data_IF_814305248282
#
_entry.id   IF_814305248282
#
_cell.length_a   1.000
_cell.length_b   1.000
_cell.length_c   1.000
_cell.angle_alpha   90.00
_cell.angle_beta   90.00
_cell.angle_gamma   90.00
#
_symmetry.space_group_name_H-M   'P 1'
#
loop_
_entity.id
_entity.type
_entity.pdbx_description
1 polymer ?
#
# COMPACT_ATOMS: atom_id res chain seq x y z
N UNK A 1 18.26 -9.88 -23.10
CA UNK A 1 18.41 -8.80 -22.28
C UNK A 1 17.78 -8.25 -21.36
N UNK A 2 17.30 -8.50 -20.24
CA UNK A 2 16.77 -8.57 -18.99
C UNK A 2 16.79 -8.55 -17.71
N UNK A 3 18.07 -8.52 -17.26
CA UNK A 3 18.63 -8.76 -16.10
C UNK A 3 19.36 -7.40 -15.15
N UNK A 4 19.24 -6.31 -15.88
CA UNK A 4 19.66 -5.00 -15.73
C UNK A 4 18.57 -4.60 -14.94
N UNK A 5 17.29 -4.57 -15.85
CA UNK A 5 16.21 -3.62 -14.98
C UNK A 5 15.92 -3.97 -14.00
N UNK A 6 15.70 -4.89 -13.96
CA UNK A 6 14.82 -5.43 -11.96
C UNK A 6 16.14 -4.78 -10.93
N UNK A 7 17.26 -5.08 -11.29
CA UNK A 7 18.28 -4.45 -10.69
C UNK A 7 18.52 -3.12 -10.12
N UNK A 8 18.04 -2.23 -11.25
CA UNK A 8 17.80 -1.14 -11.51
C UNK A 8 16.48 -0.40 -10.60
N UNK A 9 15.51 -0.69 -10.88
CA UNK A 9 14.12 -0.69 -10.39
C UNK A 9 14.40 -0.81 -8.41
N UNK A 10 14.23 -2.00 -8.44
CA UNK A 10 15.37 -2.43 -6.89
C UNK A 10 15.93 -0.72 -6.82
N UNK A 11 16.74 -0.88 -6.75
CA UNK A 11 17.69 0.20 -6.65
C UNK A 11 17.12 1.72 -6.49
N UNK A 12 16.62 1.69 -7.58
CA UNK A 12 16.27 3.14 -7.36
C UNK A 12 14.89 3.37 -6.61
N UNK A 13 14.30 1.94 -6.09
CA UNK A 13 13.27 2.38 -4.90
C UNK A 13 13.64 2.45 -3.78
N UNK A 14 14.52 2.00 -3.38
CA UNK A 14 15.39 1.44 -1.97
C UNK A 14 15.91 3.30 -1.94
N UNK A 15 16.42 3.82 -2.66
CA UNK A 15 17.35 5.25 -2.97
C UNK A 15 15.79 6.21 -2.48
N UNK A 16 14.52 5.61 -3.06
CA UNK A 16 13.62 6.64 -2.54
C UNK A 16 13.28 6.78 -1.63
N UNK A 17 13.21 5.41 -1.08
CA UNK A 17 12.59 4.92 0.46
C UNK A 17 13.38 5.66 1.08
N UNK A 18 14.48 5.65 1.29
CA UNK A 18 16.12 6.01 2.22
C UNK A 18 15.77 7.34 2.14
N UNK A 19 15.17 8.53 1.20
CA UNK A 19 15.06 9.89 1.11
C UNK A 19 13.82 10.55 1.93
N UNK A 20 12.98 9.05 1.77
CA UNK A 20 11.54 9.59 2.20
C UNK A 20 11.38 9.37 3.39
N UNK A 21 12.46 8.40 4.12
CA UNK A 21 12.33 7.93 5.44
C UNK A 21 13.79 8.44 6.75
N UNK A 22 13.12 9.99 7.43
CA UNK A 22 14.34 9.65 8.30
C UNK A 22 13.87 9.31 10.15
N UNK A 23 14.55 8.40 10.23
CA UNK A 23 14.66 7.68 11.58
C UNK A 23 15.63 6.82 11.80
N UNK A 24 16.62 7.16 12.75
CA UNK A 24 16.84 5.84 13.37
C UNK A 24 15.98 4.89 14.12
N UNK A 25 15.92 3.72 13.73
CA UNK A 25 14.98 2.84 14.37
C UNK A 25 14.31 1.46 13.67
N UNK A 26 14.06 0.77 14.43
CA UNK A 26 12.84 -0.06 13.33
C UNK A 26 11.78 0.36 13.13
N UNK A 27 11.80 0.37 11.21
CA UNK A 27 10.52 1.44 10.75
C UNK A 27 9.42 0.50 10.43
N UNK A 28 7.99 1.00 10.29
CA UNK A 28 7.16 -0.32 9.88
C UNK A 28 5.85 0.56 8.78
N UNK A 29 5.77 0.13 7.99
CA UNK A 29 4.95 -0.08 6.92
C UNK A 29 4.05 -0.44 6.23
N UNK A 30 3.03 0.14 5.91
CA UNK A 30 1.47 -0.07 5.80
C UNK A 30 1.59 0.20 4.13
N UNK A 31 1.76 -1.12 3.74
CA UNK A 31 1.52 -1.18 1.70
C UNK A 31 0.33 -1.31 1.29
N UNK A 32 -0.43 -0.04 0.75
CA UNK A 32 -1.52 -0.35 0.26
C UNK A 32 -1.49 -1.34 -1.41
N UNK A 33 -2.06 -2.48 -1.47
CA UNK A 33 -2.32 -3.25 -2.17
C UNK A 33 -3.84 -3.72 -2.98
N UNK A 34 -4.15 -2.83 -4.33
CA UNK A 34 -5.58 -2.67 -5.15
C UNK A 34 -5.50 -4.23 -5.72
N UNK A 35 -4.60 -5.41 -5.55
CA UNK A 35 -4.26 -6.41 -6.49
C UNK A 35 -3.85 -5.76 -8.34
N UNK A 36 -3.81 -4.88 -8.64
CA UNK A 36 -3.19 -4.49 -9.89
C UNK A 36 -1.72 -4.50 -9.79
N UNK A 37 -0.96 -4.98 -10.85
CA UNK A 37 0.73 -5.24 -11.21
C UNK A 37 1.23 -4.04 -10.48
N UNK A 38 1.18 -3.04 -10.27
CA UNK A 38 2.20 -1.61 -9.34
C UNK A 38 1.76 -2.19 -8.37
N UNK A 39 0.61 -2.28 -7.63
CA UNK A 39 0.60 -2.29 -6.42
C UNK A 39 1.27 -4.24 -6.00
N UNK A 40 1.03 -5.04 -6.40
CA UNK A 40 2.06 -5.96 -6.00
C UNK A 40 3.18 -5.97 -6.69
N UNK A 41 3.65 -5.03 -7.54
CA UNK A 41 5.63 -4.92 -7.56
C UNK A 41 6.27 -4.21 -6.78
N UNK A 42 5.16 -3.35 -5.64
CA UNK A 42 5.82 -2.30 -4.59
C UNK A 42 5.44 -3.64 -3.50
N UNK A 43 4.55 -4.09 -3.34
CA UNK A 43 4.58 -5.13 -2.50
C UNK A 43 5.82 -6.04 -2.32
N UNK A 44 5.96 -5.61 -2.91
CA UNK A 44 7.41 -7.39 -3.61
C UNK A 44 8.73 -6.76 -3.02
N UNK A 45 8.70 -5.45 -3.51
CA UNK A 45 10.17 -4.26 -3.48
C UNK A 45 10.10 -4.23 -1.99
N UNK A 46 9.34 -3.95 -1.46
CA UNK A 46 8.83 -3.94 0.04
C UNK A 46 9.70 -5.57 0.43
N UNK A 47 8.71 -6.22 0.38
CA UNK A 47 9.30 -7.52 0.81
C UNK A 47 10.77 -8.03 1.16
N UNK A 48 11.60 -7.38 -0.30
CA UNK A 48 12.71 -7.56 -0.54
C UNK A 48 13.43 -6.36 0.43
N UNK A 49 13.11 -5.49 0.68
CA UNK A 49 13.53 -4.52 1.37
C UNK A 49 13.75 -5.19 2.63
N UNK A 50 12.31 -5.46 3.45
CA UNK A 50 12.06 -6.13 4.85
C UNK A 50 13.62 -7.17 5.04
N UNK A 51 13.64 -8.12 3.77
CA UNK A 51 14.67 -9.22 4.07
C UNK A 51 15.83 -8.58 4.20
N UNK A 52 16.61 -7.45 3.66
CA UNK A 52 17.91 -7.15 3.49
C UNK A 52 17.75 -5.63 4.92
N UNK A 53 16.51 -4.84 5.79
CA UNK A 53 16.77 -4.57 6.45
C UNK A 53 15.92 -4.52 8.12
N UNK A 54 15.03 -5.27 7.76
CA UNK A 54 14.20 -5.72 8.83
C UNK A 54 13.31 -4.87 9.49
N UNK A 55 13.21 -3.98 7.96
CA UNK A 55 11.56 -3.34 7.97
C UNK A 55 10.11 -3.96 8.40
N UNK A 56 9.27 -3.43 9.23
CA UNK A 56 8.49 -4.37 9.31
C UNK A 56 7.42 -4.00 8.34
N UNK A 57 6.75 -4.94 7.76
CA UNK A 57 5.83 -4.71 6.94
C UNK A 57 4.32 -5.40 6.69
N UNK A 58 3.47 -4.58 6.70
CA UNK A 58 2.19 -5.08 6.90
C UNK A 58 1.46 -4.92 5.67
N UNK A 59 0.45 -5.03 4.92
CA UNK A 59 -0.77 -4.86 3.94
C UNK A 59 -1.86 -4.47 4.08
N UNK A 60 -2.38 -3.39 3.19
CA UNK A 60 -4.18 -3.21 3.50
C UNK A 60 -4.42 -3.40 1.75
N UNK A 61 -5.57 -4.29 1.92
CA UNK A 61 -6.35 -4.00 0.41
C UNK A 61 -8.04 -3.41 1.06
N UNK A 62 -8.30 -2.23 0.42
CA UNK A 62 -9.69 -1.46 -0.29
C UNK A 62 -10.19 -2.27 -1.01
N UNK A 63 -11.27 -3.34 -0.83
CA UNK A 63 -11.98 -3.61 -1.54
C UNK A 63 -13.29 -2.30 -2.03
N UNK A 64 -13.39 -1.95 -3.03
CA UNK A 64 -14.73 -1.00 -3.43
C UNK A 64 -16.22 -1.81 -4.02
N UNK A 65 -15.86 -3.14 -3.86
CA UNK A 65 -16.72 -4.28 -4.06
C UNK A 65 -17.66 -3.37 -5.79
N UNK A 66 -16.76 -2.59 -6.46
CA UNK A 66 -17.72 -2.17 -7.86
C UNK A 66 -17.01 -2.80 -9.16
N UNK A 67 -16.39 -3.84 -9.19
CA UNK A 67 -15.89 -4.61 -9.84
C UNK A 67 -15.91 -6.00 -9.76
N UNK A 68 -16.66 -6.87 -11.26
CA UNK A 68 -16.68 -8.43 -10.68
C UNK A 68 -15.13 -9.12 -10.43
N UNK A 69 -13.63 -8.30 -10.98
CA UNK A 69 -12.55 -8.78 -10.90
C UNK A 69 -12.44 -8.67 -9.45
N UNK A 70 -12.92 -7.45 -8.60
CA UNK A 70 -12.49 -7.14 -7.34
C UNK A 70 -12.20 -8.09 -6.19
N UNK A 71 -12.92 -9.69 -6.38
CA UNK A 71 -12.92 -10.84 -5.72
C UNK A 71 -11.99 -11.44 -5.92
N UNK A 72 -10.94 -11.29 -7.38
CA UNK A 72 -9.85 -12.31 -8.24
C UNK A 72 -8.68 -11.17 -7.32
N UNK A 73 -8.61 -9.99 -7.47
CA UNK A 73 -7.70 -9.42 -6.64
C UNK A 73 -7.68 -9.45 -5.36
N UNK A 74 -8.93 -9.12 -4.27
CA UNK A 74 -8.55 -9.94 -2.89
C UNK A 74 -8.24 -11.56 -2.73
N UNK A 75 -8.67 -12.36 -3.30
CA UNK A 75 -8.02 -13.35 -3.42
C UNK A 75 -6.20 -13.58 -3.64
N UNK A 76 -5.91 -12.74 -4.85
CA UNK A 76 -4.57 -13.00 -5.05
C UNK A 76 -3.76 -12.36 -3.75
N UNK A 77 -4.29 -10.87 -3.22
CA UNK A 77 -3.49 -10.15 -2.17
C UNK A 77 -2.81 -11.06 -0.90
N UNK A 78 -4.53 -11.88 -0.65
CA UNK A 78 -4.28 -12.88 0.55
C UNK A 78 -3.37 -13.95 -0.01
N UNK A 79 -3.76 -14.45 -0.77
CA UNK A 79 -2.75 -15.34 -1.11
C UNK A 79 -1.01 -15.18 -1.37
N UNK A 80 -1.19 -13.83 -1.46
CA UNK A 80 0.31 -13.21 -1.73
C UNK A 80 1.13 -12.94 -0.50
N UNK A 81 0.24 -12.11 0.36
CA UNK A 81 0.42 -11.82 1.83
C UNK A 81 0.25 -13.23 2.81
N UNK A 82 -0.39 -14.32 2.59
CA UNK A 82 -0.07 -15.29 3.48
C UNK A 82 1.20 -16.20 2.95
N UNK A 83 1.44 -16.13 1.44
CA UNK A 83 2.52 -16.59 1.56
C UNK A 83 3.91 -16.02 1.52
N UNK A 84 4.17 -14.85 2.27
CA UNK A 84 5.29 -13.93 2.29
C UNK A 84 5.20 -13.71 3.39
N UNK A 85 4.25 -14.16 4.23
CA UNK A 85 4.57 -14.12 6.17
C UNK A 85 3.95 -12.34 6.01
N UNK A 86 3.55 -11.86 5.50
CA UNK A 86 2.85 -10.54 5.92
C UNK A 86 1.56 -10.24 6.41
N UNK A 87 0.98 -9.66 7.43
CA UNK A 87 -0.18 -9.44 7.97
C UNK A 87 -1.00 -8.94 6.94
N UNK A 88 -1.88 -8.86 6.84
CA UNK A 88 -2.69 -8.24 5.98
C UNK A 88 -4.34 -7.50 6.71
N UNK A 89 -4.51 -6.19 6.35
CA UNK A 89 -6.06 -5.93 6.66
C UNK A 89 -6.99 -5.60 5.42
N UNK A 90 -8.11 -6.40 5.23
CA UNK A 90 -8.94 -6.41 3.98
C UNK A 90 -9.85 -5.60 4.55
N UNK A 91 -10.47 -4.35 3.87
CA UNK A 91 -11.49 -3.13 4.66
C UNK A 91 -12.60 -3.26 3.29
N UNK A 92 -13.60 -3.10 3.07
CA UNK A 92 -14.84 -2.71 2.32
C UNK A 92 -15.23 -1.87 2.69
N UNK A 93 -15.45 -0.75 1.83
CA UNK A 93 -16.31 0.34 1.11
C UNK A 93 -17.52 0.04 1.42
N UNK A 94 -18.10 -0.08 2.56
CA UNK A 94 -19.69 -0.21 3.20
C UNK A 94 -20.90 0.65 2.56
N UNK A 95 -20.46 2.11 2.45
CA UNK A 95 -21.26 3.20 2.15
C UNK A 95 -21.50 3.29 0.34
N UNK A 96 -22.61 4.18 -0.10
CA UNK A 96 -22.36 4.90 -1.24
C UNK A 96 -22.40 6.44 -0.68
N UNK A 97 -21.75 6.68 -1.77
CA UNK A 97 -21.47 8.53 -2.37
C UNK A 97 -22.80 8.90 -1.96
N UNK A 98 -23.31 9.96 -1.49
CA UNK A 98 -24.41 11.13 -1.47
C UNK A 98 -24.99 11.34 -2.87
N UNK A 99 -25.89 11.81 -3.51
CA UNK A 99 -26.43 12.03 -4.75
C UNK A 99 -25.87 13.69 -5.04
N UNK A 100 -25.05 13.76 -5.97
CA UNK A 100 -24.28 15.07 -6.58
C UNK A 100 -22.87 15.18 -6.05
N UNK A 101 -22.69 13.83 -5.66
CA UNK A 101 -21.06 14.00 -5.28
C UNK A 101 -20.18 13.46 -5.99
N UNK A 102 -18.72 14.04 -6.68
CA UNK A 102 -17.98 13.13 -6.90
C UNK A 102 -17.77 11.39 -6.94
N UNK A 103 -17.61 10.66 -7.59
CA UNK A 103 -18.09 9.20 -6.95
C UNK A 103 -16.04 8.79 -6.68
N UNK A 104 -15.93 9.45 -7.64
CA UNK A 104 -14.14 9.26 -7.70
C UNK A 104 -13.74 9.83 -6.21
N UNK A 105 -13.86 11.03 -5.68
CA UNK A 105 -13.74 11.69 -4.82
C UNK A 105 -13.83 11.08 -3.53
N UNK A 106 -15.28 10.73 -3.60
CA UNK A 106 -15.72 10.12 -2.57
C UNK A 106 -15.06 8.63 -2.11
N UNK A 107 -14.97 7.78 -3.50
CA UNK A 107 -14.15 6.80 -3.08
C UNK A 107 -12.94 6.93 -2.81
N UNK A 108 -12.14 7.62 -3.42
CA UNK A 108 -10.46 8.32 -2.74
C UNK A 108 -10.28 8.43 -0.96
N UNK A 109 -11.66 9.44 -0.55
CA UNK A 109 -11.58 9.91 0.78
C UNK A 109 -11.90 8.40 1.33
N UNK A 110 -12.79 7.66 1.09
CA UNK A 110 -13.22 6.54 2.13
C UNK A 110 -12.13 5.49 2.13
N UNK A 111 -11.20 5.38 0.98
CA UNK A 111 -9.83 4.29 0.82
C UNK A 111 -8.94 4.69 1.80
N UNK A 112 -8.57 6.63 1.91
CA UNK A 112 -7.50 6.76 2.55
C UNK A 112 -7.98 6.80 4.21
N UNK A 113 -8.87 7.07 4.25
CA UNK A 113 -9.74 6.73 5.79
C UNK A 113 -9.57 5.24 6.03
N UNK A 114 -10.35 4.47 5.23
CA UNK A 114 -10.02 2.84 5.67
C UNK A 114 -8.27 2.63 5.94
N UNK A 115 -7.71 3.29 5.14
CA UNK A 115 -5.86 2.70 5.21
C UNK A 115 -5.73 3.44 6.29
N UNK A 116 -5.70 4.49 6.81
CA UNK A 116 -5.45 5.51 7.95
C UNK A 116 -6.05 4.42 9.36
N UNK A 117 -6.83 3.79 9.31
CA UNK A 117 -7.47 3.01 10.46
C UNK A 117 -6.76 1.52 10.33
N UNK A 118 -6.34 1.30 9.09
CA UNK A 118 -5.47 -0.06 8.98
C UNK A 118 -4.15 0.09 9.52
N UNK A 119 -3.51 1.18 8.93
CA UNK A 119 -2.10 1.40 9.78
C UNK A 119 -2.10 2.15 11.48
N UNK A 120 -3.29 2.38 11.56
CA UNK A 120 -3.33 2.58 12.89
C UNK A 120 -4.03 1.08 13.97
N UNK A 121 -4.38 0.19 13.31
CA UNK A 121 -4.18 -0.74 13.85
C UNK A 121 -3.29 -2.08 14.22
N UNK A 122 -2.54 -1.58 13.20
CA UNK A 122 -0.70 -2.27 12.95
C UNK A 122 0.26 -1.54 13.59
N UNK A 123 0.23 0.17 14.02
CA UNK A 123 0.44 1.23 14.50
C UNK A 123 2.46 1.39 13.15
N UNK A 124 1.44 1.22 11.77
CA UNK A 124 2.28 1.64 11.12
C UNK A 124 2.74 2.79 11.28
N UNK A 125 3.83 3.40 10.56
CA UNK A 125 4.63 4.65 10.95
C UNK A 125 4.57 5.55 9.24
N UNK A 126 4.50 4.45 8.60
CA UNK A 126 4.17 4.83 7.20
C UNK A 126 3.00 4.24 6.00
N UNK A 127 2.30 5.06 5.47
CA UNK A 127 0.89 4.51 4.67
C UNK A 127 1.59 4.72 3.34
N UNK A 128 2.02 3.54 2.25
CA UNK A 128 2.45 3.88 0.72
C UNK A 128 1.36 3.06 0.03
N UNK A 129 0.83 4.33 -0.91
CA UNK A 129 0.43 3.51 -2.27
C UNK A 129 0.87 3.53 -3.24
N UNK A 130 0.92 2.83 -3.98
CA UNK A 130 0.68 2.87 -5.74
C UNK A 130 -0.10 2.76 -6.63
N UNK A 131 0.10 4.12 -7.08
CA UNK A 131 -0.79 4.91 -7.71
C UNK A 131 -1.42 3.97 -9.22
N UNK A 132 -2.48 4.03 -9.41
CA UNK A 132 -3.00 3.85 -11.02
C UNK A 132 -2.73 4.75 -12.14
N UNK A 133 -2.15 4.15 -13.05
CA UNK A 133 -1.60 5.02 -14.55
C UNK A 133 -2.34 5.87 -15.02
N UNK A 134 -3.46 6.58 -14.34
CA UNK A 134 -4.54 7.94 -14.43
C UNK A 134 -3.83 8.56 -14.04
N UNK A 135 -3.77 8.86 -12.68
CA UNK A 135 -2.87 10.04 -12.07
C UNK A 135 -0.89 9.91 -11.99
N UNK A 136 -0.76 11.10 -12.65
CA UNK A 136 0.58 11.17 -13.23
C UNK A 136 1.54 10.68 -11.73
N UNK A 137 2.86 10.40 -11.99
CA UNK A 137 3.54 9.36 -10.70
C UNK A 137 4.13 10.20 -9.81
N UNK A 138 3.33 9.73 -8.78
CA UNK A 138 4.35 9.82 -7.28
C UNK A 138 3.62 9.06 -6.28
N UNK A 139 4.40 7.89 -5.65
CA UNK A 139 4.19 7.07 -4.16
C UNK A 139 3.87 8.46 -3.53
N UNK A 140 2.97 8.42 -2.99
CA UNK A 140 2.34 9.20 -1.55
C UNK A 140 3.24 8.62 -0.23
N UNK A 141 3.88 8.96 0.42
CA UNK A 141 4.27 8.12 1.97
C UNK A 141 4.15 9.27 2.44
N UNK A 142 2.75 9.15 3.44
CA UNK A 142 2.13 9.98 4.81
C UNK A 142 2.74 8.96 5.77
N UNK A 143 3.48 10.05 6.74
CA UNK A 143 3.52 10.06 7.73
C UNK A 143 2.67 10.32 8.52
N UNK A 144 2.48 9.04 9.89
CA UNK A 144 1.72 8.96 10.66
C UNK A 144 2.14 9.74 12.05
N UNK A 145 2.31 11.31 12.11
CA UNK A 145 2.40 11.72 13.62
C UNK A 145 1.89 10.80 14.39
N UNK A 146 2.47 10.16 15.33
CA UNK A 146 2.15 9.46 16.47
C UNK A 146 1.22 10.14 17.17
N UNK A 147 -0.31 10.47 17.33
CA UNK A 147 -0.89 11.44 17.62
C UNK A 147 -1.48 10.78 18.95
N UNK A 148 -0.71 11.10 20.07
CA UNK A 148 -0.99 11.09 21.62
C UNK A 148 -1.04 12.52 21.91
N UNK A 149 -2.57 12.58 21.42
CA UNK A 149 -3.33 14.03 22.15
C UNK A 149 -4.86 13.22 22.59
#
# INVERSE_FOLDING_TARGET
>A
MSRNSNKDLYFRFRERWNRLVNGSGNQSVLVAVSGGLDSMVCLHLFTRLRDETGLTIYAAHVNHGLRPEAKEDEALVQSVCARNGIPLDTRRIAEAPTPGESLEDWARNQRYALLELAAAGFQAQYIVTAHHANDQAETVLWRLQNGAG
#
